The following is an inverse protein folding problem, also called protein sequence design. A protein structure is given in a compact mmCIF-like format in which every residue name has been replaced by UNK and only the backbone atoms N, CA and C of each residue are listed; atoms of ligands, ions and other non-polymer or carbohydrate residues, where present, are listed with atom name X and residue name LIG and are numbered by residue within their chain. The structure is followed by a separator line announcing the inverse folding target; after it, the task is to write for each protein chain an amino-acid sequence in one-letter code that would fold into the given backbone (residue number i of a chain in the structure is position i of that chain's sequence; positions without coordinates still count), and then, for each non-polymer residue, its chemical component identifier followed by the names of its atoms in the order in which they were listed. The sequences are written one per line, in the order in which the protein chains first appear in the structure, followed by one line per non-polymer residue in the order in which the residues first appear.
data_IF_099164184064
#
_entry.id   IF_099164184064
#
_cell.length_a   1.000
_cell.length_b   1.000
_cell.length_c   1.000
_cell.angle_alpha   90.00
_cell.angle_beta   90.00
_cell.angle_gamma   90.00
#
_symmetry.space_group_name_H-M   'P 1'
#
loop_
_entity.id
_entity.type
_entity.pdbx_description
1 polymer ?
#
# COMPACT_ATOMS: atom_id res chain seq x y z
N UNK A 1 -8.38 16.00 -8.82
CA UNK A 1 -8.12 14.53 -9.67
C UNK A 1 -6.48 14.70 -10.12
N UNK A 2 -6.01 14.78 -9.12
CA UNK A 2 -4.40 15.09 -9.24
C UNK A 2 -3.37 13.96 -9.24
N UNK A 3 -3.93 12.98 -9.74
CA UNK A 3 -2.95 11.55 -9.48
C UNK A 3 -1.89 11.46 -10.85
N UNK A 4 -2.61 11.62 -12.04
CA UNK A 4 -2.70 10.98 -12.95
C UNK A 4 -0.87 11.38 -13.88
N UNK A 5 -0.93 13.50 -13.36
CA UNK A 5 0.09 13.68 -14.41
C UNK A 5 2.02 12.94 -13.45
N UNK A 6 1.48 12.98 -12.34
CA UNK A 6 2.98 13.00 -11.88
C UNK A 6 3.25 11.59 -12.43
N UNK A 7 2.71 10.58 -12.40
CA UNK A 7 2.95 9.13 -12.70
C UNK A 7 3.35 9.16 -14.17
N UNK A 8 2.75 10.12 -15.09
CA UNK A 8 3.54 9.54 -16.49
C UNK A 8 5.00 10.28 -16.93
N UNK A 9 5.53 11.11 -16.37
CA UNK A 9 6.50 11.56 -16.58
C UNK A 9 7.97 11.32 -15.73
N UNK A 10 7.70 9.87 -15.12
CA UNK A 10 8.67 9.51 -14.23
C UNK A 10 9.17 7.98 -14.78
N UNK A 11 8.45 7.76 -16.17
CA UNK A 11 8.67 5.90 -16.58
C UNK A 11 10.39 6.32 -16.83
N UNK A 12 11.36 6.02 -16.44
CA UNK A 12 12.51 5.28 -17.41
C UNK A 12 13.74 5.06 -16.80
N UNK A 13 13.86 3.35 -16.68
CA UNK A 13 14.83 2.59 -16.11
C UNK A 13 14.77 1.79 -14.72
N UNK A 14 14.06 0.65 -14.55
CA UNK A 14 13.82 -0.05 -14.06
C UNK A 14 13.04 0.45 -12.84
N UNK A 15 12.37 1.36 -13.08
CA UNK A 15 11.20 1.73 -11.71
C UNK A 15 9.87 0.53 -12.06
N UNK A 16 9.63 -0.07 -13.57
CA UNK A 16 8.78 -1.01 -14.08
C UNK A 16 8.45 -2.16 -12.46
N UNK A 17 9.56 -2.63 -12.40
CA UNK A 17 9.91 -4.03 -11.57
C UNK A 17 8.27 -3.87 -10.21
N UNK A 18 8.84 -2.68 -9.99
CA UNK A 18 8.07 -1.88 -8.66
C UNK A 18 6.41 -1.76 -8.71
N UNK A 19 6.46 -0.88 -9.80
CA UNK A 19 5.00 -0.19 -10.23
C UNK A 19 4.20 -1.43 -11.17
N UNK A 20 4.94 -2.39 -12.13
CA UNK A 20 4.16 -3.34 -12.44
C UNK A 20 3.54 -4.61 -11.27
N UNK A 21 4.64 -4.78 -9.82
CA UNK A 21 3.96 -5.67 -8.60
C UNK A 21 3.20 -4.42 -7.89
N UNK A 22 3.21 -3.52 -7.99
CA UNK A 22 2.20 -2.49 -7.19
C UNK A 22 1.10 -2.50 -7.90
N UNK A 23 1.16 -2.99 -9.27
CA UNK A 23 -0.15 -2.54 -10.28
C UNK A 23 -0.90 -4.16 -9.99
N UNK A 24 0.07 -5.12 -10.17
CA UNK A 24 -0.92 -6.64 -10.17
C UNK A 24 -1.26 -6.87 -8.30
N UNK A 25 -0.52 -6.22 -7.56
CA UNK A 25 -0.81 -6.39 -6.04
C UNK A 25 -2.30 -5.52 -6.02
N UNK A 26 -2.42 -4.08 -6.49
CA UNK A 26 -3.74 -3.26 -6.34
C UNK A 26 -4.75 -3.97 -7.55
N UNK A 27 -4.32 -4.39 -8.45
CA UNK A 27 -5.57 -5.28 -9.44
C UNK A 27 -5.90 -6.77 -7.91
N UNK A 28 -5.09 -6.98 -7.36
CA UNK A 28 -5.38 -8.37 -6.09
C UNK A 28 -6.48 -7.79 -5.09
N UNK A 29 -5.92 -6.50 -4.21
CA UNK A 29 -6.49 -6.30 -3.25
C UNK A 29 -7.69 -5.89 -3.59
N UNK A 30 -7.73 -5.15 -4.68
CA UNK A 30 -9.57 -4.21 -5.55
C UNK A 30 -10.42 -5.57 -5.67
N UNK A 31 -9.82 -6.71 -6.49
CA UNK A 31 -10.93 -8.00 -6.75
C UNK A 31 -11.27 -8.70 -5.74
N UNK A 32 -10.33 -8.95 -4.41
CA UNK A 32 -10.25 -9.70 -3.26
C UNK A 32 -9.44 -9.17 -2.11
N UNK A 33 -10.14 -7.83 -1.70
CA UNK A 33 -9.58 -7.13 -0.26
C UNK A 33 -9.45 -7.80 0.84
N UNK A 34 -10.32 -9.33 0.56
CA UNK A 34 -9.72 -10.30 1.80
C UNK A 34 -8.10 -10.77 1.91
N UNK A 35 -7.90 -10.98 1.00
CA UNK A 35 -6.36 -11.51 0.55
C UNK A 35 -5.51 -11.12 1.27
N UNK A 36 -5.04 -10.26 1.91
CA UNK A 36 -4.06 -9.31 2.27
C UNK A 36 -4.11 -10.20 3.62
N UNK A 37 -3.02 -10.55 4.35
CA UNK A 37 -3.01 -10.70 6.34
C UNK A 37 -3.22 -9.24 7.28
N UNK A 38 -4.41 -10.17 7.89
CA UNK A 38 -4.79 -8.86 8.79
C UNK A 38 -3.44 -8.59 9.78
N UNK A 39 -3.34 -6.88 9.72
CA UNK A 39 -2.53 -6.80 10.94
C UNK A 39 -3.13 -6.01 12.42
N UNK A 40 -2.86 -6.24 13.43
CA UNK A 40 -3.16 -5.64 14.56
C UNK A 40 -3.26 -4.13 14.73
N UNK A 41 -4.27 -3.22 14.39
CA UNK A 41 -4.61 -1.68 14.31
C UNK A 41 -5.77 -1.23 15.25
N UNK A 42 -5.62 -0.76 16.27
CA UNK A 42 -6.68 -0.09 17.19
C UNK A 42 -7.87 0.08 16.82
N UNK A 43 -7.85 0.53 15.68
CA UNK A 43 -9.47 1.04 14.61
C UNK A 43 -9.72 1.01 13.84
N UNK A 44 -8.77 -0.09 12.98
CA UNK A 44 -9.19 -0.07 11.58
C UNK A 44 -8.71 -1.86 11.04
N UNK A 45 -9.52 -2.29 10.27
CA UNK A 45 -9.05 -3.19 10.00
C UNK A 45 -8.07 -3.36 8.64
N UNK A 46 -6.91 -2.83 9.77
CA UNK A 46 -5.35 -3.17 8.85
C UNK A 46 -5.51 -4.32 7.87
N UNK A 47 -4.77 -4.73 6.33
CA UNK A 47 -4.62 -5.68 6.01
C UNK A 47 -2.61 -5.59 5.28
N UNK A 48 -2.19 -6.58 5.06
CA UNK A 48 -0.95 -6.57 4.44
C UNK A 48 -1.12 -7.62 3.29
N UNK A 49 -0.25 -7.03 2.44
CA UNK A 49 0.31 -8.07 1.44
C UNK A 49 1.57 -7.82 0.92
N UNK A 50 2.51 -8.82 0.57
CA UNK A 50 4.27 -8.89 0.49
C UNK A 50 4.19 -8.56 -1.65
N UNK A 51 4.67 -7.73 -1.94
CA UNK A 51 5.31 -7.49 -2.97
C UNK A 51 6.79 -8.37 -2.95
N UNK A 52 6.22 -9.62 -3.46
CA UNK A 52 7.76 -10.69 -3.20
C UNK A 52 8.85 -10.17 -4.26
N UNK A 53 8.58 -9.76 -5.58
CA UNK A 53 10.04 -9.23 -6.43
C UNK A 53 11.45 -8.27 -5.71
N UNK A 54 10.20 -7.17 -5.04
CA UNK A 54 10.77 -5.89 -4.67
C UNK A 54 10.90 -6.19 -3.54
N UNK A 55 10.35 -7.14 -2.60
CA UNK A 55 10.12 -7.00 -1.14
C UNK A 55 9.71 -5.99 -0.42
N UNK A 56 8.58 -5.22 -0.97
CA UNK A 56 7.83 -4.51 -0.38
C UNK A 56 6.81 -4.91 0.91
N UNK A 57 6.56 -4.59 1.36
CA UNK A 57 4.52 -4.81 2.24
C UNK A 57 3.78 -3.41 1.98
N UNK A 58 2.68 -3.91 1.13
CA UNK A 58 1.52 -3.13 0.80
C UNK A 58 0.09 -3.10 2.17
N UNK A 59 0.39 -1.99 2.99
CA UNK A 59 -0.75 -1.97 3.87
C UNK A 59 -1.81 -1.70 2.92
N UNK A 60 -3.24 -1.82 3.41
CA UNK A 60 -4.63 -1.07 2.95
C UNK A 60 -5.70 -1.10 3.79
N UNK A 61 -6.62 -0.67 3.90
CA UNK A 61 -8.17 -0.63 4.51
C UNK A 61 -8.73 -1.11 3.84
N UNK A 62 -9.89 -1.61 3.87
CA UNK A 62 -11.13 -1.76 2.91
C UNK A 62 -11.94 -0.95 3.72
N UNK A 63 -12.88 -0.08 3.23
CA UNK A 63 -13.84 0.49 3.58
C UNK A 63 -14.73 0.94 2.58
N UNK A 64 -15.94 0.44 3.06
CA UNK A 64 -17.15 0.34 1.95
C UNK A 64 -16.69 -0.53 0.76
N UNK A 65 -17.35 0.08 -0.47
CA UNK A 65 -16.81 -0.27 -1.67
C UNK A 65 -15.25 0.03 -2.08
N UNK A 66 -14.66 0.64 -1.46
CA UNK A 66 -13.40 0.79 -1.91
C UNK A 66 -12.18 0.66 -0.94
N UNK A 67 -10.88 -0.07 -1.79
CA UNK A 67 -9.42 -0.51 -1.42
C UNK A 67 -8.68 0.81 -1.17
N UNK A 68 -8.06 1.10 0.06
CA UNK A 68 -7.34 2.14 0.70
C UNK A 68 -6.45 1.76 0.76
N UNK A 69 -4.83 2.08 -0.49
CA UNK A 69 -3.69 1.78 0.43
C UNK A 69 -3.34 2.66 1.25
N UNK A 70 -2.79 2.24 2.10
CA UNK A 70 -2.25 3.40 3.86
C UNK A 70 -0.77 3.44 3.72
N UNK A 71 0.34 2.99 3.17
CA UNK A 71 1.50 2.98 3.18
C UNK A 71 2.02 1.78 2.18
N UNK A 72 2.83 1.51 1.40
CA UNK A 72 4.18 0.75 1.01
C UNK A 72 5.16 0.69 1.63
N UNK A 73 5.44 -0.57 2.28
CA UNK A 73 7.39 -0.14 3.13
C UNK A 73 7.96 -1.17 2.78
N UNK A 74 9.28 -0.89 2.75
CA UNK A 74 10.35 -1.95 2.02
C UNK A 74 10.70 -2.67 3.11
N UNK A 75 10.41 -3.69 3.03
CA UNK A 75 11.27 -4.41 3.74
C UNK A 75 12.89 -4.76 4.52
N UNK A 76 13.47 -3.26 4.61
CA UNK A 76 14.88 -3.44 4.99
C UNK A 76 15.08 -2.98 6.17
N UNK A 77 15.63 -3.74 6.92
CA UNK A 77 15.43 -4.09 8.45
C UNK A 77 15.18 -2.97 9.24
N UNK A 78 14.36 -2.61 9.76
CA UNK A 78 14.81 -1.95 11.34
C UNK A 78 13.19 -1.36 11.64
N UNK A 79 11.91 -0.32 10.80
CA UNK A 79 11.01 0.46 11.44
C UNK A 79 9.59 -0.18 11.02
N UNK A 80 9.13 -0.56 11.61
CA UNK A 80 7.66 -0.47 11.18
C UNK A 80 6.73 0.76 10.98
N UNK A 81 6.12 1.17 10.18
CA UNK A 81 5.53 2.29 10.43
C UNK A 81 4.63 2.77 11.29
N UNK A 82 4.74 3.98 12.28
CA UNK A 82 3.66 4.48 13.06
C UNK A 82 2.55 4.88 12.68
N UNK A 83 1.46 3.74 12.60
CA UNK A 83 0.17 4.08 12.41
C UNK A 83 -1.25 4.99 13.34
N UNK A 84 -0.33 5.58 14.23
CA UNK A 84 -0.92 6.15 14.98
C UNK A 84 -0.85 7.71 13.87
N UNK A 85 -2.19 7.94 14.04
CA UNK A 85 -3.01 9.05 13.26
C UNK A 85 -3.31 10.37 14.96
N UNK A 86 -2.33 11.17 14.32
CA UNK A 86 -1.97 12.50 14.96
C UNK A 86 -3.19 13.47 14.39
N UNK A 87 -4.46 13.70 15.04
CA UNK A 87 -4.92 14.66 14.93
C UNK A 87 -4.42 15.67 15.71
N UNK A 88 -4.16 16.48 15.22
CA UNK A 88 -2.85 17.68 15.10
C UNK A 88 -4.76 18.93 15.60
N UNK A 89 -5.34 19.10 16.43
CA UNK A 89 -5.90 19.87 17.50
C UNK A 89 -4.81 20.45 17.89
N UNK A 90 -4.89 22.29 17.68
CA UNK A 90 -4.30 23.21 18.79
C UNK A 90 -4.08 24.39 18.26
#
# INVERSE_FOLDING_TARGET
MEIDAWWREHQDKAPDLFEEELAEVSRLISSAPGAGKRVPHPTEDVRRVMMRKTRHHVYYVEREQHVFVVAVWGAIKGSEPDLEGREESG
#
